data_IF_321619824799
#
_entry.id   IF_321619824799
#
_cell.length_a   1.000
_cell.length_b   1.000
_cell.length_c   1.000
_cell.angle_alpha   90.00
_cell.angle_beta   90.00
_cell.angle_gamma   90.00
#
_symmetry.space_group_name_H-M   'P 1'
#
loop_
_entity.id
_entity.type
_entity.pdbx_description
1 polymer ?
#
# COMPACT_ATOMS: atom_id res chain seq x y z
N UNK A 1 7.12 16.34 -8.70
CA UNK A 1 6.07 15.40 -9.68
C UNK A 1 5.38 14.92 -9.09
N UNK A 2 3.81 15.48 -9.16
CA UNK A 2 2.97 14.49 -8.15
C UNK A 2 2.62 13.43 -8.60
N UNK A 3 2.50 12.28 -7.21
CA UNK A 3 2.78 10.78 -7.67
C UNK A 3 1.04 10.67 -7.17
N UNK A 4 0.66 9.74 -8.33
CA UNK A 4 -0.71 9.27 -8.41
C UNK A 4 -0.60 7.98 -8.39
N UNK A 5 -1.76 7.20 -7.63
CA UNK A 5 -2.03 5.55 -7.77
C UNK A 5 -2.78 5.68 -7.47
N UNK A 6 -3.88 3.81 -8.03
CA UNK A 6 -4.73 3.11 -8.01
C UNK A 6 -4.62 2.60 -6.32
N UNK A 7 -5.91 3.06 -5.79
CA UNK A 7 -5.62 1.63 -4.36
C UNK A 7 -5.77 0.40 -4.86
N UNK A 8 -6.99 0.10 -6.15
CA UNK A 8 -6.85 -1.81 -6.15
C UNK A 8 -5.24 -1.80 -6.97
N UNK A 9 -4.60 -1.37 -7.61
CA UNK A 9 -3.74 -1.35 -8.14
C UNK A 9 -2.25 -1.52 -6.99
N UNK A 10 -2.69 -0.76 -5.59
CA UNK A 10 -1.66 -0.80 -4.36
C UNK A 10 -2.18 -1.96 -3.73
N UNK A 11 -3.41 -2.24 -3.47
CA UNK A 11 -3.71 -3.64 -3.17
C UNK A 11 -3.42 -4.98 -3.96
N UNK A 12 -3.66 -4.80 -5.11
CA UNK A 12 -3.26 -6.20 -5.64
C UNK A 12 -1.67 -6.28 -5.47
N UNK A 13 -0.89 -5.04 -5.26
CA UNK A 13 0.76 -5.54 -4.90
C UNK A 13 0.66 -5.46 -3.58
N UNK A 14 0.43 -5.66 -2.50
CA UNK A 14 0.24 -6.60 -1.19
C UNK A 14 0.15 -8.16 -1.31
N UNK A 15 1.08 -8.45 -0.47
CA UNK A 15 1.06 -10.18 -0.36
C UNK A 15 0.14 -10.40 0.75
N UNK A 16 -0.56 -11.65 0.68
CA UNK A 16 -0.93 -11.77 2.51
C UNK A 16 -0.08 -12.74 2.95
N UNK A 17 0.24 -12.53 4.23
CA UNK A 17 1.57 -13.88 5.02
C UNK A 17 0.23 -14.73 5.89
N UNK A 18 1.07 -15.80 5.89
CA UNK A 18 0.52 -17.18 6.63
C UNK A 18 0.06 -16.59 7.88
N UNK A 19 0.36 -15.58 8.55
CA UNK A 19 -0.03 -15.25 9.93
C UNK A 19 -1.39 -14.31 9.85
N UNK A 20 -1.86 -14.07 8.84
CA UNK A 20 -3.08 -13.30 8.37
C UNK A 20 -2.95 -11.60 7.83
N UNK A 21 -1.47 -11.35 8.31
CA UNK A 21 -1.23 -9.75 7.97
C UNK A 21 -1.02 -9.63 6.31
N UNK A 22 -0.46 -8.71 5.60
CA UNK A 22 -0.11 -8.06 4.63
C UNK A 22 1.24 -7.59 4.56
N UNK A 23 1.92 -7.86 3.37
CA UNK A 23 2.82 -7.54 3.06
C UNK A 23 3.13 -6.42 1.93
N UNK A 24 3.17 -5.15 2.14
CA UNK A 24 2.95 -4.17 1.08
C UNK A 24 4.58 -3.30 0.78
N UNK A 25 4.89 -3.41 -0.15
CA UNK A 25 5.99 -2.75 -0.60
C UNK A 25 6.03 -1.54 -1.83
N UNK A 26 6.30 -0.50 -0.93
CA UNK A 26 6.20 1.25 -1.79
C UNK A 26 7.80 1.62 -2.03
N UNK A 27 7.95 1.98 -3.17
CA UNK A 27 9.08 2.81 -3.66
C UNK A 27 10.91 2.04 -2.49
N UNK A 28 10.74 0.60 -2.88
CA UNK A 28 11.34 -0.46 -2.22
C UNK A 28 11.37 -0.53 -0.73
N UNK A 29 10.68 0.02 0.38
CA UNK A 29 10.08 -0.10 1.64
C UNK A 29 9.41 -1.03 1.55
N UNK A 30 9.46 -2.04 2.33
CA UNK A 30 8.31 -3.19 2.57
C UNK A 30 7.71 -3.14 4.48
N UNK A 31 6.40 -2.89 4.20
CA UNK A 31 5.37 -3.08 5.38
C UNK A 31 4.79 -4.05 5.90
N UNK A 32 4.58 -4.35 7.05
CA UNK A 32 3.74 -5.65 7.58
C UNK A 32 2.36 -4.42 8.01
N UNK A 33 1.49 -4.84 7.42
CA UNK A 33 0.20 -4.20 7.72
C UNK A 33 -1.12 -5.41 8.07
N UNK A 34 -2.26 -5.05 8.74
CA UNK A 34 -3.00 -6.10 9.48
C UNK A 34 -3.77 -5.95 8.15
N UNK A 35 -4.27 -4.45 8.35
CA UNK A 35 -5.59 -4.20 7.41
C UNK A 35 -4.69 -3.58 5.92
N UNK A 36 -5.54 -4.04 4.73
CA UNK A 36 -5.10 -4.04 3.49
C UNK A 36 -5.74 -1.99 3.28
N UNK A 37 -6.37 -1.51 4.27
CA UNK A 37 -7.05 0.42 4.29
C UNK A 37 -5.84 0.80 4.71
N UNK A 38 -4.48 0.46 5.33
CA UNK A 38 -3.57 0.84 5.74
C UNK A 38 -2.88 1.16 4.56
N UNK A 39 -2.54 0.79 3.65
CA UNK A 39 -1.96 1.06 1.95
C UNK A 39 -2.49 2.17 1.72
N UNK A 40 -3.50 3.18 1.72
CA UNK A 40 -3.71 4.19 1.46
C UNK A 40 -3.33 5.17 2.15
N UNK A 41 -3.26 5.17 3.62
CA UNK A 41 -2.18 6.16 4.51
C UNK A 41 -0.97 5.65 4.10
N UNK A 42 -0.34 4.75 3.96
CA UNK A 42 1.70 4.71 3.47
C UNK A 42 1.73 5.51 2.70
N UNK A 43 0.38 5.28 1.57
CA UNK A 43 1.09 5.48 -0.07
C UNK A 43 1.21 7.12 0.19
N UNK A 44 -0.15 8.20 0.85
CA UNK A 44 -0.35 9.05 0.92
C UNK A 44 1.05 9.63 1.60
N UNK A 45 1.59 9.32 2.74
CA UNK A 45 2.33 9.67 3.62
C UNK A 45 3.95 9.79 2.63
N UNK A 46 4.05 8.90 1.77
CA UNK A 46 5.26 9.06 0.71
C UNK A 46 4.50 9.92 -0.34
N UNK A 47 3.36 10.58 -0.49
CA UNK A 47 3.69 11.72 -1.28
C UNK A 47 2.17 11.00 -2.28
N UNK A 48 1.82 9.76 -2.45
CA UNK A 48 0.76 9.51 -3.40
C UNK A 48 -0.66 9.67 -3.28
N UNK A 49 -1.26 10.56 -4.00
CA UNK A 49 -2.27 10.82 -4.22
C UNK A 49 -3.03 9.90 -4.64
N UNK A 50 -4.32 8.89 -3.66
CA UNK A 50 -4.84 8.15 -3.89
C UNK A 50 -6.23 8.36 -4.46
N UNK A 51 -6.58 7.41 -5.83
CA UNK A 51 -7.79 7.46 -6.51
C UNK A 51 -8.31 6.13 -6.27
N UNK A 52 -9.78 5.99 -6.34
CA UNK A 52 -10.86 4.90 -5.74
C UNK A 52 -10.96 4.54 -6.84
#
# INVERSE_FOLDING_TARGET
MVKTALFETLMDSATRNEDGTYTFTLDGKSYRISDPLEISKIATDHGYIIIY
#
